data_IF_106780593832
#
_entry.id   IF_106780593832
#
_cell.length_a   1.000
_cell.length_b   1.000
_cell.length_c   1.000
_cell.angle_alpha   90.00
_cell.angle_beta   90.00
_cell.angle_gamma   90.00
#
_symmetry.space_group_name_H-M   'P 1'
#
loop_
_entity.id
_entity.type
_entity.pdbx_description
1 polymer ?
#
# COMPACT_ATOMS: atom_id res chain seq x y z
N UNK A 1 -12.32 11.98 -26.54
CA UNK A 1 -12.29 12.54 -25.40
C UNK A 1 -12.01 11.30 -24.39
N UNK A 2 -10.91 11.37 -23.79
CA UNK A 2 -10.51 10.27 -22.10
C UNK A 2 -11.30 10.52 -21.15
N UNK A 3 -11.65 9.53 -21.06
CA UNK A 3 -12.23 9.37 -19.84
C UNK A 3 -11.77 8.52 -18.66
N UNK A 4 -10.27 8.81 -18.17
CA UNK A 4 -9.96 7.71 -17.18
C UNK A 4 -10.00 8.35 -15.72
N UNK A 5 -10.96 7.84 -15.36
CA UNK A 5 -10.74 8.13 -13.44
C UNK A 5 -10.96 6.97 -12.74
N UNK A 6 -9.59 5.69 -13.09
CA UNK A 6 -9.30 4.61 -12.25
C UNK A 6 -9.42 4.70 -11.28
N UNK A 7 -10.36 5.38 -10.05
CA UNK A 7 -10.42 5.41 -8.84
C UNK A 7 -11.04 4.37 -7.61
N UNK A 8 -9.44 3.24 -8.41
CA UNK A 8 -9.34 1.88 -7.28
C UNK A 8 -9.48 2.86 -5.69
N UNK A 9 -10.28 3.13 -4.94
CA UNK A 9 -10.46 3.21 -4.05
C UNK A 9 -10.34 1.44 -2.85
N UNK A 10 -9.03 1.08 -2.67
CA UNK A 10 -8.99 -0.34 -1.65
C UNK A 10 -9.74 0.08 -0.60
N UNK A 11 -11.15 0.19 -0.66
CA UNK A 11 -12.50 0.23 0.60
C UNK A 11 -11.90 -0.56 1.43
N UNK A 12 -11.19 -0.43 2.31
CA UNK A 12 -11.02 -1.55 3.36
C UNK A 12 -13.08 -1.53 3.91
N UNK A 13 -13.53 -2.87 3.68
CA UNK A 13 -14.80 -2.96 4.23
C UNK A 13 -15.02 -2.61 5.85
N UNK A 14 -15.37 -1.38 5.81
CA UNK A 14 -15.96 -0.73 7.30
C UNK A 14 -17.09 -1.51 8.14
N UNK A 15 -16.52 -2.61 9.02
CA UNK A 15 -17.15 -2.79 10.21
C UNK A 15 -17.68 -4.52 10.25
N UNK A 16 -16.72 -5.49 10.41
CA UNK A 16 -16.77 -6.44 11.33
C UNK A 16 -15.45 -7.16 11.90
N UNK A 17 -15.14 -7.16 13.22
CA UNK A 17 -13.77 -7.63 13.72
C UNK A 17 -13.48 -9.02 13.56
N UNK A 18 -14.03 -9.75 13.37
CA UNK A 18 -14.14 -11.00 12.88
C UNK A 18 -13.65 -11.27 11.27
N UNK A 19 -13.79 -10.52 10.80
CA UNK A 19 -13.13 -10.78 9.27
C UNK A 19 -12.17 -9.83 9.20
N UNK A 20 -11.63 -8.97 9.90
CA UNK A 20 -10.58 -8.00 9.57
C UNK A 20 -9.23 -8.86 9.38
N UNK A 21 -9.07 -9.69 10.52
CA UNK A 21 -7.73 -10.44 10.42
C UNK A 21 -7.62 -11.24 9.12
N UNK A 22 -8.63 -12.04 8.70
CA UNK A 22 -8.31 -12.70 7.38
C UNK A 22 -8.20 -11.59 6.56
N UNK A 23 -8.56 -10.73 6.69
CA UNK A 23 -8.65 -9.55 4.98
C UNK A 23 -7.35 -8.75 4.76
N UNK A 24 -6.17 -8.99 6.20
CA UNK A 24 -4.95 -8.06 6.76
C UNK A 24 -3.97 -8.54 6.18
N UNK A 25 -4.16 -10.61 6.38
CA UNK A 25 -4.02 -11.91 6.40
C UNK A 25 -3.43 -11.74 4.48
N UNK A 26 -4.89 -11.77 3.90
CA UNK A 26 -5.02 -11.43 2.13
C UNK A 26 -4.08 -10.37 2.03
N UNK A 27 -4.42 -8.86 2.27
CA UNK A 27 -3.81 -7.86 1.77
C UNK A 27 -2.00 -7.49 2.19
N UNK A 28 -1.89 -8.60 3.03
CA UNK A 28 -0.42 -8.34 3.03
C UNK A 28 0.27 -9.45 2.13
N UNK A 29 -0.42 -10.56 1.46
CA UNK A 29 -0.31 -11.70 0.59
C UNK A 29 -0.02 -11.28 -0.79
N UNK A 30 -1.24 -10.51 -0.87
CA UNK A 30 -1.20 -9.94 -2.25
C UNK A 30 -0.50 -9.06 -2.58
N UNK A 31 0.19 -7.94 -1.43
CA UNK A 31 1.01 -6.98 -1.72
C UNK A 31 2.80 -7.50 -1.14
N UNK A 32 2.86 -8.59 -1.21
CA UNK A 32 3.90 -8.60 -0.36
C UNK A 32 5.22 -8.96 -1.42
N UNK A 33 4.77 -9.37 -2.65
CA UNK A 33 6.13 -8.51 -3.83
C UNK A 33 6.43 -7.41 -4.26
N UNK A 34 4.86 -6.08 -4.08
CA UNK A 34 5.14 -4.91 -4.00
C UNK A 34 5.74 -3.75 -2.95
N UNK A 35 5.72 -4.75 -1.80
CA UNK A 35 6.16 -3.83 -0.84
C UNK A 35 7.68 -4.68 -1.04
N UNK A 36 8.45 -5.57 -1.01
CA UNK A 36 9.75 -6.00 -1.57
C UNK A 36 10.30 -5.26 -2.88
N UNK A 37 9.34 -4.98 -3.81
CA UNK A 37 9.89 -4.33 -4.56
C UNK A 37 10.36 -2.76 -4.51
N UNK A 38 9.40 -2.15 -3.88
CA UNK A 38 9.10 -0.93 -3.07
C UNK A 38 10.37 -0.63 -2.46
N UNK A 39 10.54 -1.50 -1.59
CA UNK A 39 11.78 -1.67 0.20
C UNK A 39 13.15 -1.69 -1.57
N UNK A 40 13.72 -2.35 -1.93
CA UNK A 40 14.82 -2.43 -3.11
C UNK A 40 15.49 -1.08 -3.43
N UNK A 41 14.27 -0.72 -4.20
CA UNK A 41 14.11 0.81 -4.86
C UNK A 41 14.84 1.98 -3.73
N UNK A 42 13.78 1.97 -2.70
CA UNK A 42 14.15 2.31 -1.12
C UNK A 42 15.85 2.37 -0.93
N UNK A 43 16.26 1.03 -1.23
CA UNK A 43 17.65 0.91 -0.50
C UNK A 43 18.66 1.35 -1.33
N UNK A 44 17.98 0.56 -2.84
CA UNK A 44 19.04 1.42 -4.13
C UNK A 44 19.21 3.50 -4.25
N UNK A 45 18.30 3.75 -3.69
CA UNK A 45 17.86 5.45 -4.29
C UNK A 45 17.67 6.51 -2.82
N UNK A 46 17.35 5.58 -1.67
CA UNK A 46 17.01 6.45 -0.75
C UNK A 46 15.63 6.37 -0.50
N UNK A 47 15.43 6.85 0.36
CA UNK A 47 13.95 7.56 0.77
C UNK A 47 13.38 8.89 0.54
N UNK A 48 12.74 9.05 -0.41
CA UNK A 48 12.45 9.96 -1.18
C UNK A 48 11.83 11.36 -0.35
N UNK A 49 11.47 11.11 0.46
CA UNK A 49 10.48 12.28 1.89
C UNK A 49 11.32 12.47 2.92
N UNK A 50 13.06 11.81 3.15
CA UNK A 50 13.47 11.95 4.09
C UNK A 50 13.94 13.16 4.46
N UNK A 51 14.06 13.91 3.43
CA UNK A 51 14.38 15.49 3.07
C UNK A 51 13.59 16.38 4.55
N UNK A 52 12.30 15.95 4.66
CA UNK A 52 11.28 16.59 5.01
C UNK A 52 10.50 15.78 5.99
N UNK A 53 11.60 15.21 6.65
CA UNK A 53 11.09 14.20 8.25
C UNK A 53 12.06 15.74 8.94
N UNK A 54 11.07 16.23 9.29
CA UNK A 54 10.75 17.19 10.99
C UNK A 54 11.19 15.99 12.05
N UNK A 55 12.20 16.27 12.82
CA UNK A 55 12.67 15.63 13.72
C UNK A 55 11.47 15.40 14.49
#
# INVERSE_FOLDING_TARGET
MTGNATTRHEQLPHSNKGSMLSYAEQWRADNAVALVSSNEWVDKHGLPLARYRKF
#
